data_IF_941087363331
#
_entry.id   IF_941087363331
#
_cell.length_a   1.000
_cell.length_b   1.000
_cell.length_c   1.000
_cell.angle_alpha   90.00
_cell.angle_beta   90.00
_cell.angle_gamma   90.00
#
_symmetry.space_group_name_H-M   'P 1'
#
loop_
_entity.id
_entity.type
_entity.pdbx_description
1 polymer ?
#
# COMPACT_ATOMS: atom_id res chain seq x y z
N UNK A 1 -12.61 -4.55 13.39
CA UNK A 1 -11.78 -4.73 12.98
C UNK A 1 -11.90 -6.22 12.14
N UNK A 2 -11.66 -6.37 10.72
CA UNK A 2 -11.83 -7.80 9.96
C UNK A 2 -10.40 -8.31 9.47
N UNK A 3 -10.76 -9.85 8.82
CA UNK A 3 -9.44 -9.89 8.26
C UNK A 3 -9.83 -9.39 6.18
N UNK A 4 -8.39 -8.76 6.08
CA UNK A 4 -8.97 -8.37 4.53
C UNK A 4 -8.92 -9.54 3.53
N UNK A 5 -9.64 -9.90 3.49
CA UNK A 5 -10.20 -10.95 2.58
C UNK A 5 -11.17 -10.68 1.04
N UNK A 6 -12.18 -10.04 1.27
CA UNK A 6 -13.00 -9.16 0.64
C UNK A 6 -13.40 -7.89 0.48
N UNK A 7 -12.18 -7.07 0.33
CA UNK A 7 -12.43 -5.96 0.57
C UNK A 7 -13.38 -5.36 -0.62
N UNK A 8 -14.16 -4.34 -0.33
CA UNK A 8 -15.08 -3.62 -0.95
C UNK A 8 -14.40 -1.96 -0.70
N UNK A 9 -15.02 -1.45 -2.23
CA UNK A 9 -14.20 -0.06 -2.39
C UNK A 9 -14.56 1.11 -1.49
N UNK A 10 -13.40 1.45 -0.76
CA UNK A 10 -13.55 2.62 0.46
C UNK A 10 -13.29 1.55 1.73
N UNK A 11 -12.92 0.46 1.60
CA UNK A 11 -12.31 -0.42 2.94
C UNK A 11 -10.85 0.26 3.10
N UNK A 12 -10.62 1.21 4.26
CA UNK A 12 -9.60 1.26 4.80
C UNK A 12 -8.74 0.14 5.73
N UNK A 13 -7.63 0.02 5.01
CA UNK A 13 -6.62 -1.30 5.93
C UNK A 13 -5.03 -0.91 6.14
N UNK A 14 -4.36 -1.59 7.05
CA UNK A 14 -3.57 -1.08 7.65
C UNK A 14 -2.36 -1.82 6.82
N UNK A 15 -0.61 -1.02 7.00
CA UNK A 15 0.27 -1.94 6.22
C UNK A 15 1.32 -1.66 7.20
N UNK A 16 1.95 -2.76 8.25
CA UNK A 16 2.59 -2.87 9.10
C UNK A 16 3.71 -1.36 8.39
N UNK A 17 4.53 -1.20 9.19
CA UNK A 17 6.07 -0.36 8.63
C UNK A 17 6.92 -0.22 9.67
N UNK A 18 7.60 0.81 9.27
CA UNK A 18 8.85 1.30 10.40
C UNK A 18 9.46 2.49 9.78
N UNK A 19 9.19 4.08 10.23
CA UNK A 19 9.73 5.00 9.57
C UNK A 19 11.28 5.39 10.02
N UNK A 20 11.38 6.60 9.73
CA UNK A 20 12.36 7.32 9.56
C UNK A 20 13.40 7.02 11.04
N UNK A 21 13.06 6.72 11.96
CA UNK A 21 13.05 6.79 13.31
C UNK A 21 13.01 5.60 13.69
N UNK A 22 13.21 4.16 13.19
CA UNK A 22 13.18 3.18 13.49
C UNK A 22 12.34 2.78 14.31
N UNK A 23 10.77 3.41 14.41
CA UNK A 23 9.74 3.42 15.19
C UNK A 23 8.74 2.51 14.48
N UNK A 24 8.15 1.24 14.93
CA UNK A 24 7.23 0.34 14.50
C UNK A 24 5.99 0.80 14.43
N UNK A 25 5.16 1.22 13.31
CA UNK A 25 4.26 1.46 13.44
C UNK A 25 3.31 0.74 11.64
N UNK A 26 2.38 1.83 11.93
CA UNK A 26 2.11 1.35 10.02
C UNK A 26 1.60 2.71 9.50
N UNK A 27 1.17 2.25 8.24
CA UNK A 27 -0.01 3.29 7.40
C UNK A 27 -1.16 3.01 7.38
N UNK A 28 -1.69 3.32 6.53
CA UNK A 28 -3.27 3.23 6.45
C UNK A 28 -3.24 3.43 4.77
N UNK A 29 -4.04 2.09 4.08
CA UNK A 29 -4.28 1.86 2.52
C UNK A 29 -5.27 1.79 2.49
N UNK A 30 -6.11 2.64 1.08
CA UNK A 30 -7.68 2.43 0.65
C UNK A 30 -7.95 1.26 -0.55
N UNK A 31 -8.24 0.34 -0.07
CA UNK A 31 -8.86 -0.45 -1.31
C UNK A 31 -10.02 0.33 -2.32
N UNK A 32 -9.88 0.36 -3.81
CA UNK A 32 -10.23 1.04 -5.02
C UNK A 32 -11.08 0.35 -5.86
N UNK A 33 -10.62 -0.61 -6.27
CA UNK A 33 -10.82 -2.03 -6.57
C UNK A 33 -10.59 -3.60 -7.50
N UNK A 34 -10.49 -4.43 -7.48
CA UNK A 34 -10.46 -5.62 -8.73
C UNK A 34 -10.82 -4.76 -10.02
N UNK A 35 -8.93 -4.54 -10.92
CA UNK A 35 -8.93 -4.55 -12.27
C UNK A 35 -9.02 -5.79 -12.78
N UNK A 36 -10.31 -6.20 -13.68
CA UNK A 36 -10.19 -7.16 -14.29
C UNK A 36 -9.57 -7.26 -16.01
N UNK A 37 -9.25 -8.24 -16.54
CA UNK A 37 -9.57 -9.86 -15.82
C UNK A 37 -8.48 -10.41 -14.87
N UNK A 38 -7.20 -9.71 -15.19
CA UNK A 38 -5.99 -10.28 -14.72
C UNK A 38 -5.01 -9.05 -14.08
N UNK A 39 -5.15 -7.73 -13.96
CA UNK A 39 -3.98 -6.84 -13.77
C UNK A 39 -4.18 -6.60 -11.47
N UNK A 40 -5.35 -6.95 -11.18
CA UNK A 40 -5.23 -7.14 -9.44
C UNK A 40 -5.88 -6.17 -9.19
N UNK A 41 -5.38 -6.23 -7.84
CA UNK A 41 -6.37 -5.14 -6.77
C UNK A 41 -5.37 -3.71 -6.60
N UNK A 42 -6.05 -2.57 -7.77
CA UNK A 42 -5.77 -1.22 -7.28
C UNK A 42 -5.97 -0.71 -5.77
N UNK A 43 -4.87 -0.01 -4.51
CA UNK A 43 -5.06 0.32 -3.87
C UNK A 43 -4.26 1.86 -3.80
N UNK A 44 -4.26 2.50 -2.77
CA UNK A 44 -3.77 3.67 -2.86
C UNK A 44 -3.16 3.90 -1.13
N UNK A 45 -1.76 4.30 -0.78
CA UNK A 45 -1.23 4.18 -0.01
C UNK A 45 -1.10 5.64 0.73
N UNK A 46 -1.43 6.00 1.46
CA UNK A 46 -1.67 7.33 2.60
C UNK A 46 0.11 7.49 2.98
N UNK A 47 0.08 9.18 3.37
CA UNK A 47 1.81 9.13 3.95
C UNK A 47 1.79 8.94 5.30
N UNK A 48 0.31 9.16 5.79
CA UNK A 48 0.57 9.82 7.46
C UNK A 48 0.99 8.25 8.05
N UNK A 49 1.75 8.28 8.90
CA UNK A 49 2.16 7.27 9.65
C UNK A 49 1.71 7.22 11.36
N UNK A 50 1.12 5.46 11.30
CA UNK A 50 0.34 6.01 12.95
C UNK A 50 0.86 4.75 13.20
N UNK A 51 1.27 5.25 14.79
CA UNK A 51 1.63 4.87 16.07
C UNK A 51 0.24 3.72 16.78
N UNK A 52 -0.61 4.45 17.05
CA UNK A 52 -1.69 4.22 17.41
C UNK A 52 -3.03 4.29 16.34
N UNK A 53 -4.05 2.87 16.67
CA UNK A 53 -5.05 3.20 15.73
C UNK A 53 -6.02 3.81 16.05
N UNK A 54 -6.67 4.82 14.95
CA UNK A 54 -7.33 5.97 15.27
C UNK A 54 -8.68 5.65 16.00
N UNK A 55 -9.48 6.35 16.55
CA UNK A 55 -10.59 5.77 17.18
C UNK A 55 -12.17 6.08 16.11
N UNK A 56 -11.70 6.64 14.93
CA UNK A 56 -13.05 6.90 13.58
C UNK A 56 -12.01 7.14 12.53
N UNK A 57 -13.08 6.75 11.31
CA UNK A 57 -12.25 6.73 10.26
C UNK A 57 -11.80 8.94 9.93
N UNK A 58 -12.46 9.31 10.74
CA UNK A 58 -12.31 11.12 10.68
C UNK A 58 -10.88 11.39 11.33
N UNK A 59 -10.46 10.02 11.76
CA UNK A 59 -9.33 10.98 12.58
C UNK A 59 -8.21 10.41 11.43
N UNK A 60 -8.50 9.24 9.98
CA UNK A 60 -7.58 9.15 9.04
C UNK A 60 -7.37 10.05 7.99
N UNK A 61 -5.92 10.19 7.75
CA UNK A 61 -5.54 11.56 6.64
C UNK A 61 -5.16 10.94 5.46
N UNK A 62 -6.28 11.01 4.35
CA UNK A 62 -6.19 10.80 3.08
C UNK A 62 -5.84 12.02 1.99
N UNK A 63 -5.53 12.90 2.81
CA UNK A 63 -5.26 14.09 2.25
C UNK A 63 -3.91 13.74 0.92
N UNK A 64 -3.23 13.20 1.13
CA UNK A 64 -1.56 13.17 0.48
C UNK A 64 -1.57 11.52 0.58
N UNK A 65 -0.73 10.88 -0.23
CA UNK A 65 -0.32 9.66 -1.07
C UNK A 65 0.75 9.68 -0.77
N UNK A 66 1.32 8.15 0.01
CA UNK A 66 2.62 7.79 0.49
C UNK A 66 3.63 7.87 -0.93
N UNK A 67 2.90 7.30 -2.06
CA UNK A 67 3.46 7.13 -3.60
C UNK A 67 2.14 7.18 -4.34
N UNK A 68 2.35 6.71 -5.87
CA UNK A 68 1.31 6.23 -6.80
C UNK A 68 0.70 5.31 -6.21
N UNK A 69 -0.62 5.16 -6.92
CA UNK A 69 -1.53 3.73 -6.50
C UNK A 69 -1.02 2.58 -7.31
N UNK A 70 -1.32 1.37 -7.10
CA UNK A 70 -0.26 0.06 -7.57
C UNK A 70 -1.65 -0.93 -7.19
N UNK A 71 -1.05 -2.34 -8.28
CA UNK A 71 -1.54 -3.47 -8.45
C UNK A 71 -1.20 -4.09 -7.08
N UNK A 72 -2.06 -4.81 -6.34
CA UNK A 72 -1.25 -5.89 -5.50
C UNK A 72 -2.75 -7.49 -6.14
N UNK A 73 -1.64 -8.10 -5.59
CA UNK A 73 -2.33 -9.20 -5.70
C UNK A 73 -3.46 -10.22 -4.27
N UNK A 74 -3.13 -9.67 -2.80
CA UNK A 74 -3.88 -9.49 -1.76
C UNK A 74 -3.54 -11.26 -1.55
N UNK A 75 -2.49 -11.95 -1.77
CA UNK A 75 -2.05 -12.94 -1.37
C UNK A 75 -0.85 -12.19 -0.31
N UNK A 76 -1.57 -13.53 0.65
CA UNK A 76 -0.61 -13.46 2.02
C UNK A 76 0.27 -14.70 1.94
N UNK A 77 1.47 -14.32 1.50
CA UNK A 77 2.24 -15.63 1.97
C UNK A 77 2.91 -14.88 2.80
N UNK A 78 3.85 -15.94 3.84
CA UNK A 78 4.90 -15.87 4.50
C UNK A 78 4.27 -14.53 6.22
N UNK A 79 3.52 -13.65 5.60
CA UNK A 79 2.88 -12.52 6.91
C UNK A 79 1.37 -12.82 6.95
N UNK A 80 0.92 -12.73 8.60
CA UNK A 80 -0.65 -12.06 8.39
C UNK A 80 -1.26 -11.58 8.10
N UNK A 81 -2.86 -11.75 7.90
CA UNK A 81 -3.43 -10.94 6.73
C UNK A 81 -4.01 -9.92 7.39
N UNK A 82 -3.61 -8.72 6.74
CA UNK A 82 -3.60 -7.52 7.14
C UNK A 82 -5.38 -7.41 7.44
N UNK A 83 -5.36 -6.31 8.48
CA UNK A 83 -7.36 -6.00 9.05
C UNK A 83 -7.66 -4.52 8.19
N UNK A 84 -8.97 -4.37 7.46
CA UNK A 84 -9.72 -3.51 7.64
C UNK A 84 -9.93 -2.88 8.64
N UNK A 85 -9.83 -1.58 9.26
CA UNK A 85 -9.77 -0.89 10.06
C UNK A 85 -11.42 -0.15 9.89
N UNK A 86 -11.51 0.46 8.80
CA UNK A 86 -12.59 1.11 8.75
C UNK A 86 -13.33 1.23 7.01
N UNK A 87 -14.52 1.05 7.04
CA UNK A 87 -15.29 1.31 6.12
C UNK A 87 -16.00 2.43 5.71
N UNK A 88 -16.03 3.24 4.53
CA UNK A 88 -16.19 4.25 4.01
C UNK A 88 -17.75 4.09 3.25
N UNK A 89 -18.52 4.07 3.41
CA UNK A 89 -20.04 3.57 2.73
C UNK A 89 -20.00 4.81 1.75
N UNK A 90 -19.57 6.20 1.48
CA UNK A 90 -19.76 7.54 1.17
C UNK A 90 -18.38 7.42 -0.37
N UNK A 91 -17.51 6.24 0.01
CA UNK A 91 -16.97 6.26 -0.99
C UNK A 91 -16.73 6.30 -2.54
N UNK A 92 -16.35 7.33 -2.97
CA UNK A 92 -16.49 7.00 -4.56
C UNK A 92 -14.65 7.23 -5.23
N UNK A 93 -14.80 6.55 -6.65
CA UNK A 93 -13.52 6.63 -7.18
C UNK A 93 -12.75 7.96 -7.60
N UNK A 94 -13.87 8.70 -7.39
CA UNK A 94 -13.41 10.53 -7.89
C UNK A 94 -12.60 11.21 -6.64
N UNK A 95 -12.79 10.32 -5.57
CA UNK A 95 -12.00 10.73 -4.14
C UNK A 95 -10.33 10.14 -4.48
N UNK A 96 -10.36 9.20 -5.28
CA UNK A 96 -9.24 8.87 -5.56
C UNK A 96 -8.34 9.33 -6.57
N UNK A 97 -8.79 10.38 -7.44
CA UNK A 97 -8.87 10.70 -8.60
C UNK A 97 -8.41 9.99 -9.70
N UNK A 98 -9.28 8.85 -10.13
CA UNK A 98 -9.35 7.55 -10.47
C UNK A 98 -9.11 7.82 -12.11
N UNK A 99 -9.65 8.67 -12.61
CA UNK A 99 -9.50 8.79 -13.93
C UNK A 99 -8.18 9.43 -14.35
N UNK A 100 -6.97 9.93 -13.37
CA UNK A 100 -5.96 10.18 -12.94
C UNK A 100 -4.74 8.84 -12.64
N UNK A 101 -5.26 8.08 -12.47
CA UNK A 101 -3.81 6.85 -12.04
C UNK A 101 -3.84 6.38 -13.90
N UNK A 102 -2.73 6.23 -13.67
CA UNK A 102 -2.05 6.04 -14.77
C UNK A 102 -0.48 4.70 -14.46
N UNK A 103 -1.08 3.46 -15.70
CA UNK A 103 0.20 2.29 -15.63
C UNK A 103 0.54 2.64 -16.82
N UNK A 104 1.71 2.27 -16.89
CA UNK A 104 2.65 1.44 -18.22
C UNK A 104 2.43 -0.11 -18.01
N UNK A 105 2.25 -0.04 -19.33
CA UNK A 105 2.71 -1.30 -19.95
C UNK A 105 3.41 -1.62 -20.75
N UNK A 106 3.61 -2.43 -21.70
CA UNK A 106 4.78 -3.09 -22.59
C UNK A 106 4.89 -1.94 -23.65
N UNK A 107 3.60 -1.96 -24.09
CA UNK A 107 3.39 -0.96 -25.12
C UNK A 107 1.86 -0.01 -25.13
N UNK A 108 1.93 0.22 -24.15
CA UNK A 108 0.22 0.99 -24.01
C UNK A 108 0.33 1.43 -22.26
N UNK A 109 -0.49 2.63 -21.99
CA UNK A 109 -0.79 3.56 -20.83
C UNK A 109 -1.97 2.96 -20.63
N UNK A 110 -2.36 2.72 -19.35
CA UNK A 110 -4.33 2.27 -18.54
C UNK A 110 -3.85 3.91 -17.87
N UNK A 111 -5.34 4.30 -18.36
CA UNK A 111 -5.66 5.27 -17.68
C UNK A 111 -6.92 5.32 -16.90
N UNK A 112 -7.47 5.21 -15.96
CA UNK A 112 -8.68 5.05 -15.15
C UNK A 112 -9.32 4.39 -15.72
N UNK A 113 -8.87 3.12 -15.93
CA UNK A 113 -9.94 1.54 -16.45
C UNK A 113 -9.68 1.91 -18.51
N UNK A 114 -8.78 2.51 -18.60
CA UNK A 114 -9.12 2.75 -20.70
C UNK A 114 -7.40 2.18 -20.32
N UNK A 115 -7.37 1.62 -21.64
CA UNK A 115 -6.09 1.43 -22.46
C UNK A 115 -5.63 2.23 -23.95
N UNK A 116 -4.96 2.96 -23.91
CA UNK A 116 -4.17 3.83 -24.97
C UNK A 116 -3.50 2.95 -25.45
N UNK A 117 -2.73 3.43 -26.54
CA UNK A 117 -1.08 2.88 -27.62
C UNK A 117 -0.73 4.49 -27.07
N UNK A 118 0.82 3.95 -26.49
CA UNK A 118 1.86 4.79 -25.91
C UNK A 118 3.55 4.48 -26.58
N UNK A 119 4.17 6.12 -26.71
CA UNK A 119 5.21 5.70 -27.11
C UNK A 119 6.23 5.02 -25.91
N UNK A 120 7.59 4.57 -26.33
CA UNK A 120 8.24 4.40 -24.67
C UNK A 120 8.45 5.59 -24.23
N UNK A 121 9.01 7.12 -25.12
CA UNK A 121 8.76 8.61 -23.90
C UNK A 121 7.49 8.62 -23.08
N UNK A 122 6.59 8.04 -23.56
CA UNK A 122 5.20 8.55 -22.84
C UNK A 122 4.81 7.51 -21.59
N UNK A 123 5.83 6.40 -21.65
CA UNK A 123 5.80 5.33 -20.17
C UNK A 123 6.92 5.71 -19.76
N UNK A 124 7.94 6.47 -20.01
CA UNK A 124 8.95 7.17 -18.84
C UNK A 124 8.45 7.82 -17.66
N UNK A 125 8.84 7.14 -16.74
CA UNK A 125 8.34 7.43 -15.05
C UNK A 125 7.06 7.29 -14.60
N UNK A 126 6.56 6.79 -15.68
CA UNK A 126 4.48 6.34 -15.31
C UNK A 126 4.73 4.71 -14.61
N UNK A 127 3.85 5.01 -13.25
CA UNK A 127 4.14 3.45 -12.25
C UNK A 127 4.09 2.08 -13.41
N UNK A 128 5.04 0.99 -13.31
CA UNK A 128 4.64 -0.14 -14.22
C UNK A 128 3.47 -0.69 -13.81
N UNK A 129 3.04 -1.18 -14.88
CA UNK A 129 2.15 -2.52 -14.06
C UNK A 129 2.13 -3.93 -13.17
N UNK A 130 2.90 -3.74 -12.77
CA UNK A 130 3.39 -4.57 -11.08
C UNK A 130 2.18 -5.18 -10.65
N UNK A 131 2.03 -6.22 -10.53
CA UNK A 131 1.21 -6.79 -9.12
C UNK A 131 2.10 -7.48 -8.06
N UNK A 132 1.97 -6.45 -7.07
CA UNK A 132 2.77 -6.42 -6.12
C UNK A 132 2.11 -7.78 -4.97
N UNK A 133 3.25 -8.33 -4.69
CA UNK A 133 2.86 -9.22 -3.13
C UNK A 133 2.83 -8.09 -2.45
N UNK A 134 1.95 -9.10 -1.10
CA UNK A 134 1.84 -8.26 0.25
C UNK A 134 3.22 -7.78 1.07
N UNK A 135 3.59 -8.58 1.31
CA UNK A 135 5.38 -8.32 2.16
C UNK A 135 6.11 -7.37 0.81
N UNK A 136 6.09 -7.66 -0.42
CA UNK A 136 7.00 -6.42 -1.01
C UNK A 136 6.35 -5.05 -1.04
N UNK A 137 5.37 -4.62 -0.52
CA UNK A 137 4.89 -3.34 -0.18
C UNK A 137 5.07 -2.86 1.19
N UNK A 138 5.41 -3.82 1.92
CA UNK A 138 5.83 -3.47 3.20
C UNK A 138 6.94 -2.92 3.31
N UNK A 139 8.41 -3.37 2.14
CA UNK A 139 9.77 -3.06 1.76
C UNK A 139 9.34 -1.71 0.99
N UNK A 140 8.62 -1.38 0.30
CA UNK A 140 8.43 -0.37 -0.34
C UNK A 140 7.58 0.97 0.70
N UNK A 141 6.80 0.67 1.25
CA UNK A 141 5.86 1.68 2.28
C UNK A 141 7.36 1.86 3.09
N UNK A 142 8.62 0.93 4.01
CA UNK A 142 9.66 1.25 4.66
C UNK A 142 10.75 2.01 4.11
N UNK A 143 11.07 1.96 2.41
CA UNK A 143 11.52 3.13 1.42
C UNK A 143 11.38 4.21 1.54
N UNK A 144 9.95 4.54 1.21
CA UNK A 144 9.46 5.50 1.10
C UNK A 144 9.66 6.58 2.88
N UNK A 145 9.21 6.02 3.46
CA UNK A 145 9.04 6.39 5.36
C UNK A 145 10.41 6.61 5.61
N UNK A 146 11.57 5.80 5.01
CA UNK A 146 13.06 6.30 5.90
C UNK A 146 14.01 7.14 4.72
N UNK A 147 12.75 7.83 3.30
CA UNK A 147 12.96 8.89 2.50
C UNK A 147 14.41 7.93 1.17
N UNK A 148 14.30 6.98 1.39
CA UNK A 148 15.20 6.16 0.24
C UNK A 148 14.72 6.14 -1.34
N UNK A 149 12.89 6.53 -1.16
CA UNK A 149 12.48 6.77 -2.63
C UNK A 149 10.89 8.20 -2.06
N UNK A 150 11.29 9.08 -2.97
CA UNK A 150 10.55 10.16 -3.22
C UNK A 150 8.42 9.69 -3.53
N UNK A 151 8.07 10.49 -3.89
CA UNK A 151 6.43 9.84 -3.83
C UNK A 151 6.01 9.81 -5.31
N UNK A 152 6.94 10.13 -6.05
CA UNK A 152 6.66 10.05 -7.71
C UNK A 152 7.94 9.14 -8.59
N UNK A 153 9.00 8.56 -7.34
CA UNK A 153 9.55 7.42 -7.88
C UNK A 153 8.86 5.91 -7.63
N UNK A 154 9.56 5.54 -8.90
CA UNK A 154 9.44 4.14 -9.04
C UNK A 154 10.25 3.00 -8.14
N UNK A 155 9.29 2.21 -7.28
CA UNK A 155 10.54 1.00 -7.17
C UNK A 155 11.00 0.67 -7.94
N UNK A 156 13.01 0.51 -7.35
CA UNK A 156 13.88 0.46 -8.42
C UNK A 156 14.96 -0.07 -7.36
N UNK A 157 14.54 -1.49 -7.31
CA UNK A 157 15.91 -2.52 -6.41
C UNK A 157 17.30 -1.98 -6.37
N UNK A 158 17.91 -1.46 -7.51
CA UNK A 158 19.27 -1.71 -8.22
C UNK A 158 19.20 -0.22 -6.99
N UNK A 159 18.37 1.17 -6.99
CA UNK A 159 18.51 2.32 -6.33
C UNK A 159 18.07 2.33 -4.91
N UNK A 160 17.73 1.58 -4.42
CA UNK A 160 17.65 0.91 -3.06
C UNK A 160 19.05 0.97 -2.06
N UNK A 161 19.12 1.65 -1.19
CA UNK A 161 20.26 0.82 -0.08
C UNK A 161 20.06 -0.46 0.51
N UNK A 162 21.51 -1.40 0.06
CA UNK A 162 21.11 -2.43 0.82
C UNK A 162 20.27 -2.91 2.06
N UNK A 163 20.35 -2.41 2.74
CA UNK A 163 19.19 -2.25 3.84
C UNK A 163 17.97 -2.34 3.98
N UNK A 164 17.64 -1.85 2.83
CA UNK A 164 16.11 -1.60 2.63
C UNK A 164 15.53 -2.64 1.36
N UNK A 165 16.75 -3.62 0.87
CA UNK A 165 16.57 -4.13 -0.10
C UNK A 165 15.82 -5.99 0.20
N UNK A 166 15.24 -6.52 -0.21
CA UNK A 166 14.28 -7.49 -0.11
C UNK A 166 15.07 -8.64 0.24
N UNK A 167 16.23 -9.07 -0.39
CA UNK A 167 16.91 -10.01 -0.28
C UNK A 167 18.04 -9.40 1.12
N UNK A 168 18.16 -8.49 1.51
CA UNK A 168 19.13 -7.98 2.72
C UNK A 168 18.05 -8.79 4.22
N UNK A 169 19.19 -9.66 4.94
CA UNK A 169 18.52 -10.29 6.46
C UNK A 169 18.08 -9.06 6.71
N UNK A 170 18.55 -8.02 7.22
CA UNK A 170 18.53 -6.66 8.05
C UNK A 170 17.29 -6.29 7.59
N UNK A 171 16.71 -6.20 6.04
CA UNK A 171 15.63 -5.55 6.03
C UNK A 171 14.53 -6.77 6.30
N UNK A 172 14.60 -7.92 6.03
CA UNK A 172 13.44 -9.04 6.01
C UNK A 172 13.25 -9.08 7.45
N UNK A 173 14.30 -9.00 8.88
CA UNK A 173 14.01 -9.04 10.19
C UNK A 173 13.00 -7.77 10.67
N UNK A 174 13.35 -6.67 9.93
CA UNK A 174 12.51 -5.06 9.98
C UNK A 174 11.43 -5.42 9.59
N UNK A 175 11.14 -6.25 8.62
CA UNK A 175 9.62 -6.65 8.35
C UNK A 175 8.67 -7.27 8.55
N UNK A 176 9.61 -8.45 9.12
CA UNK A 176 8.79 -9.62 10.17
C UNK A 176 8.85 -9.18 11.26
N UNK A 177 9.12 -8.03 11.91
CA UNK A 177 9.03 -7.83 13.29
C UNK A 177 8.16 -6.82 13.08
N UNK A 178 8.08 -5.82 12.41
CA UNK A 178 6.78 -4.92 12.27
C UNK A 178 5.61 -5.22 12.11
N UNK A 179 5.64 -6.70 11.26
CA UNK A 179 4.20 -7.37 10.73
C UNK A 179 3.92 -8.16 11.81
N UNK A 180 4.90 -9.02 12.63
CA UNK A 180 4.29 -9.48 14.04
C UNK A 180 4.05 -8.80 15.47
N UNK A 181 4.42 -7.57 14.91
CA UNK A 181 4.24 -6.14 16.43
C UNK A 181 3.23 -5.84 16.12
N UNK A 182 2.59 -5.26 14.54
CA UNK A 182 1.55 -5.09 14.31
C UNK A 182 0.29 -5.88 14.88
N UNK A 183 0.07 -7.12 13.63
CA UNK A 183 -0.95 -8.23 13.94
C UNK A 183 -1.33 -8.71 15.01
N UNK A 184 0.02 -8.37 16.19
CA UNK A 184 -0.13 -8.52 17.97
C UNK A 184 -0.98 -7.33 18.92
N UNK A 185 -0.73 -6.49 18.32
CA UNK A 185 -1.56 -4.74 18.49
C UNK A 185 -3.17 -5.10 17.77
N UNK A 186 -3.23 -5.37 16.54
CA UNK A 186 -4.67 -5.33 15.89
C UNK A 186 -5.73 -6.70 16.42
N UNK A 187 -4.55 -7.86 17.06
CA UNK A 187 -5.37 -9.10 17.64
C UNK A 187 -5.58 -8.80 19.04
N UNK A 188 -4.90 -8.00 19.85
CA UNK A 188 -5.22 -7.66 21.27
C UNK A 188 -6.01 -6.86 21.48
N UNK A 189 -6.10 -5.57 20.36
CA UNK A 189 -7.30 -4.21 20.50
C UNK A 189 -8.54 -4.93 20.04
N UNK A 190 -8.96 -5.96 19.40
CA UNK A 190 -10.18 -6.49 18.98
C UNK A 190 -10.74 -7.35 20.22
N UNK A 191 -9.95 -7.76 21.15
CA UNK A 191 -10.30 -8.48 22.19
C UNK A 191 -10.88 -7.59 23.43
N UNK A 192 -10.13 -6.61 23.37
CA UNK A 192 -10.14 -5.06 24.40
C UNK A 192 -12.21 -4.65 23.98
N UNK A 193 -12.19 -4.34 22.68
CA UNK A 193 -13.35 -3.99 22.85
C UNK A 193 -13.75 -2.43 22.61
N UNK A 194 -12.70 -2.21 23.10
CA UNK A 194 -12.46 -0.07 23.10
C UNK A 194 -12.52 0.01 21.61
N UNK A 195 -13.78 1.61 21.38
CA UNK A 195 -13.32 2.04 19.97
C UNK A 195 -11.70 1.93 19.77
#
# INVERSE_FOLDING_TARGET
MKALTKPKAGDLFYIPAVNKDDEIGFIIARYIELIEPNLGHLIEIFEKFYTEIPTSIDEVDTTRRLFRPIFCSLRFSGLPRWKILFSDPDYEKSMSGYDKIKFAFDSSLWVGGKSLSATESQLEGIEPSICWRMDHIVFRVIAHLKGALAPDDIMDYEKLPEDLREDSDIASERVEKATRTMNEKFESHKQTGKP
#
